data_IF_929894359077
#
_entry.id   IF_929894359077
#
_cell.length_a   1.000
_cell.length_b   1.000
_cell.length_c   1.000
_cell.angle_alpha   90.00
_cell.angle_beta   90.00
_cell.angle_gamma   90.00
#
_symmetry.space_group_name_H-M   'P 1'
#
loop_
_entity.id
_entity.type
_entity.pdbx_description
1 polymer ?
#
# COMPACT_ATOMS: atom_id res chain seq x y z
N UNK A 1 3.10 -6.13 13.63
CA UNK A 1 3.49 -5.60 14.31
C UNK A 1 3.34 -5.37 15.75
N UNK A 2 2.38 -5.00 16.04
CA UNK A 2 1.37 -4.83 17.17
C UNK A 2 1.57 -6.15 18.52
N UNK A 3 1.28 -7.34 17.89
CA UNK A 3 1.70 -8.11 19.15
C UNK A 3 3.08 -8.12 19.61
N UNK A 4 3.86 -8.06 18.42
CA UNK A 4 5.50 -8.37 19.04
C UNK A 4 5.80 -6.93 20.13
N UNK A 5 5.31 -6.03 19.61
CA UNK A 5 5.27 -4.67 20.27
C UNK A 5 5.08 -5.18 21.86
N UNK A 6 3.65 -5.40 21.76
CA UNK A 6 2.75 -5.52 23.10
C UNK A 6 3.61 -6.69 24.15
N UNK A 7 4.52 -7.32 23.64
CA UNK A 7 5.21 -8.41 24.26
C UNK A 7 6.48 -7.60 24.99
N UNK A 8 6.81 -6.68 24.00
CA UNK A 8 7.45 -6.01 25.04
C UNK A 8 6.92 -4.84 26.18
N UNK A 9 6.27 -5.28 26.56
CA UNK A 9 5.40 -4.51 27.53
C UNK A 9 4.83 -2.82 26.73
N UNK A 10 5.32 -2.62 25.81
CA UNK A 10 4.60 -1.25 25.65
C UNK A 10 3.05 -1.20 25.29
N UNK A 11 2.65 -0.30 25.90
CA UNK A 11 1.25 -0.13 25.81
C UNK A 11 0.89 1.05 24.58
N UNK A 12 1.61 1.59 24.76
CA UNK A 12 1.17 3.01 23.24
C UNK A 12 2.28 3.66 22.41
N UNK A 13 1.92 3.65 21.31
CA UNK A 13 2.74 3.98 20.04
C UNK A 13 2.08 5.32 19.57
N UNK A 14 2.88 5.89 19.21
CA UNK A 14 2.61 7.20 18.13
C UNK A 14 2.96 6.82 16.60
N UNK A 15 1.91 6.93 15.44
CA UNK A 15 1.39 6.82 14.11
C UNK A 15 1.53 8.21 13.60
N UNK A 16 2.49 8.12 12.28
CA UNK A 16 2.10 9.17 11.41
C UNK A 16 0.75 9.18 10.08
N UNK A 17 -0.26 8.61 11.12
CA UNK A 17 -1.64 8.72 10.05
C UNK A 17 -1.85 10.05 10.06
N UNK A 18 -2.76 10.47 9.05
CA UNK A 18 -3.32 11.83 8.54
C UNK A 18 -2.37 12.58 7.96
N UNK A 19 -1.10 12.64 8.18
CA UNK A 19 0.13 13.31 7.50
C UNK A 19 -0.57 13.55 5.27
N UNK A 20 -0.66 12.29 4.94
CA UNK A 20 -0.90 11.99 3.70
C UNK A 20 -1.89 12.55 2.89
N UNK A 21 -3.38 12.83 4.65
CA UNK A 21 -4.39 13.24 3.41
C UNK A 21 -4.21 14.69 4.02
N UNK A 22 -3.80 15.11 4.88
CA UNK A 22 -3.39 16.55 5.47
C UNK A 22 -2.53 17.64 4.49
N UNK A 23 -1.67 16.47 3.54
CA UNK A 23 -0.28 17.20 2.91
C UNK A 23 -0.52 16.95 0.92
N UNK A 24 -1.46 16.18 1.00
CA UNK A 24 -1.68 15.54 -0.46
C UNK A 24 -0.48 14.73 -0.58
N UNK A 25 0.03 13.33 0.26
CA UNK A 25 1.02 12.81 0.13
C UNK A 25 1.25 11.53 -0.82
N UNK A 26 0.20 11.36 -0.69
CA UNK A 26 -0.16 10.25 -2.14
C UNK A 26 0.47 10.66 -3.51
N UNK A 27 0.67 9.79 -4.58
CA UNK A 27 1.35 10.10 -5.60
C UNK A 27 0.17 10.37 -6.58
N UNK A 28 -1.00 9.96 -6.56
CA UNK A 28 -2.06 10.80 -7.48
C UNK A 28 -2.09 12.28 -7.46
N UNK A 29 -1.38 13.06 -6.09
CA UNK A 29 -1.77 14.28 -6.08
C UNK A 29 -0.93 15.19 -6.91
N UNK A 30 -0.24 14.51 -7.74
CA UNK A 30 0.67 14.78 -8.52
C UNK A 30 0.19 15.44 -9.64
N UNK A 31 -0.88 14.87 -9.87
CA UNK A 31 -1.82 14.64 -11.18
C UNK A 31 -2.76 15.95 -10.47
N UNK A 32 -2.78 16.42 -9.43
CA UNK A 32 -3.85 17.67 -9.01
C UNK A 32 -3.88 18.83 -10.29
N UNK A 33 -5.26 19.04 -10.63
CA UNK A 33 -4.97 19.61 -11.76
C UNK A 33 -4.52 21.43 -11.00
N UNK A 34 -5.00 22.15 -10.01
CA UNK A 34 -5.45 23.24 -9.14
C UNK A 34 -5.35 22.47 -7.93
N UNK A 35 -5.21 24.04 -7.15
CA UNK A 35 -4.98 24.09 -6.04
C UNK A 35 -6.52 23.71 -4.99
N UNK A 36 -7.33 24.03 -5.82
CA UNK A 36 -8.65 24.22 -5.35
C UNK A 36 -9.27 22.14 -5.15
N UNK A 37 -9.05 21.80 -6.60
CA UNK A 37 -9.39 20.29 -6.46
C UNK A 37 -8.70 19.62 -5.29
N UNK A 38 -6.91 20.10 -5.39
CA UNK A 38 -6.17 19.72 -4.16
C UNK A 38 -7.05 19.49 -2.83
N UNK A 39 -6.94 21.10 -2.65
CA UNK A 39 -7.67 21.23 -1.27
C UNK A 39 -8.82 20.62 -0.91
N UNK A 40 -9.92 20.66 -1.79
CA UNK A 40 -11.07 19.67 -1.87
C UNK A 40 -11.09 17.80 -1.43
N UNK A 41 -10.06 17.50 -2.42
CA UNK A 41 -9.51 16.29 -2.08
C UNK A 41 -8.80 16.03 -0.22
N UNK A 42 -8.19 16.85 -0.26
CA UNK A 42 -7.54 16.64 1.38
C UNK A 42 -8.74 16.83 2.09
N UNK A 43 -9.65 17.53 1.72
CA UNK A 43 -10.90 17.94 2.94
C UNK A 43 -11.55 16.80 2.83
N UNK A 44 -11.41 15.76 1.77
CA UNK A 44 -12.98 14.66 1.76
C UNK A 44 -11.75 13.56 2.00
N UNK A 45 -10.79 13.39 2.00
CA UNK A 45 -9.82 12.25 2.68
C UNK A 45 -9.66 12.13 3.75
N UNK A 46 -9.58 13.64 4.51
CA UNK A 46 -9.52 13.90 6.12
C UNK A 46 -10.82 13.33 7.04
N UNK A 47 -12.27 13.69 6.11
CA UNK A 47 -13.87 13.51 6.41
C UNK A 47 -13.78 11.90 6.37
N UNK A 48 -13.60 11.27 5.41
CA UNK A 48 -13.38 9.93 5.28
C UNK A 48 -12.45 8.92 6.12
N UNK A 49 -11.37 9.66 6.96
CA UNK A 49 -10.51 9.10 7.57
C UNK A 49 -10.80 7.69 8.23
N UNK A 50 -11.87 7.76 9.05
CA UNK A 50 -12.39 6.94 9.87
C UNK A 50 -13.27 6.42 9.54
N UNK A 51 -13.52 5.59 8.52
CA UNK A 51 -13.65 4.45 7.57
C UNK A 51 -12.68 3.68 7.08
N UNK A 52 -11.24 4.43 6.89
CA UNK A 52 -9.85 3.81 6.03
C UNK A 52 -8.93 3.55 7.67
N UNK A 53 -8.21 4.63 7.43
CA UNK A 53 -6.80 4.77 8.28
C UNK A 53 -6.88 4.57 9.54
N UNK A 54 -7.64 5.30 9.91
CA UNK A 54 -8.07 6.02 11.12
C UNK A 54 -8.76 4.23 11.60
N UNK A 55 -9.30 3.25 11.02
CA UNK A 55 -10.44 2.03 11.25
C UNK A 55 -9.38 1.01 11.74
N UNK A 56 -8.09 1.44 10.56
CA UNK A 56 -7.09 -0.15 10.42
C UNK A 56 -6.31 0.65 11.54
N UNK A 57 -5.59 1.52 11.61
CA UNK A 57 -4.95 1.87 12.89
C UNK A 57 -5.63 1.88 13.79
N UNK A 58 -6.24 1.53 14.59
CA UNK A 58 -7.09 1.75 15.89
C UNK A 58 -7.30 0.43 15.75
N UNK A 59 -7.93 -0.75 15.15
CA UNK A 59 -8.66 -1.75 15.18
C UNK A 59 -7.31 -2.83 15.66
N UNK A 60 -6.35 -2.47 14.51
CA UNK A 60 -4.94 -3.52 14.33
C UNK A 60 -4.36 -3.17 15.87
N UNK A 61 -4.25 -2.53 16.28
CA UNK A 61 -3.34 -1.95 17.38
C UNK A 61 -4.28 -2.63 18.51
N UNK A 62 -5.36 -1.60 18.78
CA UNK A 62 -6.69 -2.56 19.33
C UNK A 62 -6.76 -4.20 19.50
N UNK A 63 -6.56 -4.93 18.87
CA UNK A 63 -6.61 -6.37 18.79
C UNK A 63 -5.26 -6.93 19.78
N UNK A 64 -4.57 -6.03 20.29
CA UNK A 64 -3.82 -6.61 21.09
C UNK A 64 -3.40 -5.82 22.34
N UNK A 65 -4.25 -4.56 22.66
CA UNK A 65 -4.34 -3.88 24.17
C UNK A 65 -3.50 -3.06 23.50
N UNK A 66 -3.02 -2.29 22.37
CA UNK A 66 -1.72 -1.46 22.36
C UNK A 66 -2.90 0.39 21.60
N UNK A 67 -2.42 0.69 22.57
CA UNK A 67 -3.10 2.10 22.01
C UNK A 67 -2.16 3.16 20.99
N UNK A 68 -2.97 3.26 19.89
CA UNK A 68 -2.13 4.29 18.70
C UNK A 68 -2.35 6.05 18.72
N UNK A 69 -1.73 6.59 19.05
CA UNK A 69 -2.16 7.62 19.01
C UNK A 69 -1.78 8.19 17.43
N UNK A 70 -2.29 9.49 17.31
CA UNK A 70 -2.08 9.90 15.72
C UNK A 70 -1.99 11.79 15.51
N UNK A 71 -0.90 11.84 15.87
CA UNK A 71 -0.51 13.81 16.57
C UNK A 71 -0.90 14.43 14.80
N UNK A 72 -1.02 13.75 14.00
CA UNK A 72 -1.05 14.87 12.44
C UNK A 72 -2.71 14.76 12.82
N UNK A 73 -3.44 14.28 13.40
CA UNK A 73 -5.08 14.25 13.58
C UNK A 73 -5.67 15.06 14.65
N UNK A 74 -4.45 15.40 15.56
CA UNK A 74 -4.79 16.64 16.19
C UNK A 74 -5.53 17.94 15.70
N UNK A 75 -6.87 18.32 16.57
CA UNK A 75 -7.31 19.11 16.20
C UNK A 75 -7.09 20.43 15.72
N UNK A 76 -5.92 20.72 16.54
CA UNK A 76 -5.44 22.37 16.51
C UNK A 76 -4.09 22.14 15.47
N UNK A 77 -3.62 20.91 15.17
CA UNK A 77 -2.41 20.75 13.85
C UNK A 77 -3.39 20.89 12.57
N UNK A 78 -4.51 19.98 12.34
CA UNK A 78 -5.60 20.36 11.62
C UNK A 78 -6.23 21.63 10.99
N UNK A 79 -6.03 22.68 12.11
CA UNK A 79 -6.75 23.89 11.88
C UNK A 79 -5.39 25.01 11.68
N UNK A 80 -4.07 24.67 12.01
CA UNK A 80 -2.87 24.81 11.37
C UNK A 80 -2.91 24.71 10.22
N UNK A 81 -2.58 23.27 9.80
CA UNK A 81 -1.98 22.68 8.67
C UNK A 81 -3.07 23.01 7.25
N UNK A 82 -4.59 23.20 7.70
CA UNK A 82 -5.38 22.98 6.22
C UNK A 82 -5.72 24.69 6.38
N UNK A 83 -5.57 25.33 6.67
CA UNK A 83 -5.68 26.76 6.89
C UNK A 83 -4.70 27.44 5.98
N UNK A 84 -3.17 26.77 5.64
CA UNK A 84 -2.05 26.93 4.92
C UNK A 84 -2.74 27.11 2.91
N UNK A 85 -1.99 27.84 2.30
CA UNK A 85 -2.56 27.93 1.01
C UNK A 85 -2.41 26.38 0.71
N UNK A 86 -3.32 25.99 -0.09
CA UNK A 86 -3.07 24.33 -1.07
C UNK A 86 -1.83 24.47 -1.78
N UNK A 87 -1.95 25.69 -2.51
CA UNK A 87 -0.59 25.93 -3.64
C UNK A 87 0.58 25.50 -2.68
N UNK A 88 1.25 25.82 -1.74
CA UNK A 88 2.57 25.37 -1.30
C UNK A 88 2.79 23.90 -0.55
N UNK A 89 1.20 23.25 -1.05
CA UNK A 89 1.09 21.75 -0.68
C UNK A 89 1.30 20.92 -1.77
N UNK A 90 0.77 21.52 -2.41
CA UNK A 90 0.93 20.80 -4.30
C UNK A 90 2.83 20.86 -4.42
N UNK A 91 2.78 19.77 -5.39
CA UNK A 91 3.76 19.38 -6.08
C UNK A 91 4.24 20.19 -7.17
N UNK A 92 5.60 20.38 -7.28
CA UNK A 92 5.67 21.24 -8.21
C UNK A 92 7.03 21.75 -8.26
N UNK A 93 7.62 20.12 -9.93
CA UNK A 93 9.11 19.80 -10.23
C UNK A 93 9.72 20.69 -10.40
N UNK A 94 9.69 21.85 -10.94
CA UNK A 94 10.09 23.30 -11.38
C UNK A 94 10.92 23.89 -10.06
N UNK A 95 10.15 24.16 -8.96
CA UNK A 95 10.52 24.34 -7.79
C UNK A 95 11.40 23.33 -7.01
N UNK A 96 11.53 22.14 -7.03
CA UNK A 96 11.66 20.67 -6.36
C UNK A 96 10.86 20.51 -5.39
N UNK A 97 9.69 21.24 -5.61
CA UNK A 97 9.24 20.50 -4.32
C UNK A 97 7.95 19.06 -4.65
N UNK A 98 9.18 18.27 -3.78
CA UNK A 98 7.86 17.02 -3.94
C UNK A 98 6.73 17.17 -2.30
N UNK A 99 5.82 15.61 -2.71
CA UNK A 99 4.79 15.79 -2.59
C UNK A 99 4.95 16.19 -0.46
N UNK A 100 4.32 16.44 0.19
CA UNK A 100 4.12 17.10 1.82
C UNK A 100 5.54 18.02 1.75
N UNK A 101 5.69 18.65 0.87
CA UNK A 101 7.31 19.93 0.82
C UNK A 101 7.25 20.41 1.62
N UNK A 102 6.13 21.21 2.41
CA UNK A 102 6.02 22.18 3.20
C UNK A 102 6.22 22.02 4.57
N UNK A 103 5.76 20.08 4.94
CA UNK A 103 6.38 19.27 5.88
C UNK A 103 7.60 19.59 5.73
N UNK A 104 8.05 18.65 4.99
CA UNK A 104 9.88 18.26 4.89
C UNK A 104 10.52 19.70 5.74
N UNK A 105 10.18 20.41 4.61
CA UNK A 105 10.65 22.07 4.67
C UNK A 105 10.82 22.63 6.43
N UNK A 106 9.20 22.15 7.28
CA UNK A 106 9.12 22.64 8.41
C UNK A 106 9.82 22.31 8.98
N UNK A 107 10.36 20.82 9.29
CA UNK A 107 11.43 20.32 9.98
C UNK A 107 13.14 20.29 9.71
N UNK A 108 13.37 21.17 8.84
CA UNK A 108 14.71 21.33 7.89
C UNK A 108 14.78 22.70 8.40
N UNK A 109 15.18 22.73 9.58
CA UNK A 109 15.50 23.83 10.79
C UNK A 109 16.71 23.59 10.85
N UNK A 110 17.86 24.57 10.28
CA UNK A 110 19.69 24.14 10.81
C UNK A 110 19.46 25.17 12.26
N UNK A 111 18.99 26.36 12.18
CA UNK A 111 18.93 26.88 13.87
C UNK A 111 18.30 26.25 14.59
N UNK A 112 17.39 25.46 14.48
CA UNK A 112 16.11 24.96 15.53
C UNK A 112 16.01 23.72 15.11
N UNK A 113 16.78 22.54 14.82
CA UNK A 113 17.07 21.90 14.81
C UNK A 113 15.16 20.60 15.33
N UNK A 114 14.64 20.27 14.66
CA UNK A 114 13.22 19.40 14.79
C UNK A 114 14.06 18.01 14.99
N UNK A 115 15.02 17.41 14.23
CA UNK A 115 15.49 16.51 13.88
C UNK A 115 16.93 16.19 14.46
N UNK A 116 17.03 15.07 14.96
CA UNK A 116 18.66 15.03 16.03
C UNK A 116 19.88 15.69 14.82
N UNK A 117 20.62 16.09 15.37
CA UNK A 117 21.83 16.87 14.24
C UNK A 117 22.29 15.07 14.42
N UNK A 118 23.22 14.81 13.21
CA UNK A 118 24.00 13.42 13.49
C UNK A 118 25.48 14.04 13.55
N UNK A 119 25.55 13.87 15.29
CA UNK A 119 26.97 13.70 15.67
C UNK A 119 26.62 12.75 16.92
N UNK A 120 27.53 11.69 16.38
CA UNK A 120 28.15 10.71 16.99
C UNK A 120 26.46 9.86 17.64
N UNK A 121 25.64 9.64 17.27
CA UNK A 121 24.53 8.87 17.74
C UNK A 121 24.58 7.25 17.60
N UNK A 122 24.99 6.75 18.76
CA UNK A 122 24.67 5.24 18.23
C UNK A 122 23.06 4.99 18.07
N UNK A 123 22.71 4.45 17.14
CA UNK A 123 21.33 4.12 16.91
C UNK A 123 21.44 2.51 17.18
N UNK A 124 20.94 2.12 18.54
CA UNK A 124 20.77 0.86 18.64
C UNK A 124 19.51 0.23 18.53
N UNK A 125 20.03 -0.66 17.23
CA UNK A 125 18.74 -1.89 16.41
C UNK A 125 18.94 -2.84 17.27
N UNK A 126 18.08 -3.35 19.08
CA UNK A 126 18.21 -4.48 19.45
C UNK A 126 17.76 -5.14 18.83
N UNK A 127 18.35 -6.22 17.81
CA UNK A 127 17.65 -7.25 17.11
C UNK A 127 17.67 -8.53 17.61
N UNK A 128 16.92 -8.67 18.95
CA UNK A 128 17.20 -9.82 19.82
C UNK A 128 16.43 -10.92 18.95
N UNK A 129 17.04 -11.66 18.30
CA UNK A 129 16.75 -12.65 18.01
C UNK A 129 17.62 -14.31 18.60
N UNK A 130 17.32 -15.19 19.45
CA UNK A 130 17.94 -16.08 19.95
C UNK A 130 19.36 -16.74 19.35
N UNK A 131 20.83 -16.79 19.36
CA UNK A 131 21.70 -17.49 19.23
C UNK A 131 22.57 -16.90 18.14
N UNK A 132 23.08 -15.36 18.49
CA UNK A 132 24.53 -15.51 18.05
C UNK A 132 24.57 -13.71 18.39
N UNK A 133 25.15 -13.38 19.50
CA UNK A 133 25.76 -11.94 20.01
C UNK A 133 27.05 -11.61 19.08
N UNK A 134 27.04 -11.64 17.42
CA UNK A 134 28.07 -10.88 16.96
C UNK A 134 27.13 -8.88 17.00
N UNK A 135 28.39 -8.14 17.76
CA UNK A 135 27.89 -6.76 17.59
C UNK A 135 28.58 -6.11 16.33
N UNK A 136 27.30 -6.29 15.20
CA UNK A 136 27.53 -5.85 13.95
C UNK A 136 27.15 -4.11 13.93
N UNK A 137 28.75 -3.95 14.47
CA UNK A 137 28.48 -2.65 14.17
C UNK A 137 28.68 -1.92 12.70
N UNK A 138 27.09 -1.83 12.34
CA UNK A 138 26.93 -1.24 11.22
C UNK A 138 26.72 0.39 11.08
N UNK A 139 27.41 0.84 10.82
CA UNK A 139 27.79 2.46 11.22
C UNK A 139 26.92 2.61 9.79
N UNK A 140 25.55 2.88 10.10
CA UNK A 140 24.71 3.34 9.38
C UNK A 140 24.46 4.95 9.45
N UNK A 141 25.80 5.39 8.80
CA UNK A 141 25.46 6.95 8.95
C UNK A 141 24.21 7.10 8.16
N UNK A 142 23.09 7.15 8.46
CA UNK A 142 21.59 7.45 7.19
C UNK A 142 21.63 8.97 7.63
N UNK A 143 22.76 9.84 6.45
CA UNK A 143 21.76 11.34 6.23
C UNK A 143 20.45 11.26 6.34
N UNK A 144 19.83 11.98 7.65
CA UNK A 144 18.78 12.55 7.81
C UNK A 144 18.09 13.12 6.76
N UNK A 145 18.74 13.95 5.92
CA UNK A 145 18.63 14.46 4.57
C UNK A 145 18.22 14.06 3.34
N UNK A 146 18.80 13.08 3.46
CA UNK A 146 17.92 11.53 2.84
C UNK A 146 16.76 11.08 2.91
N UNK A 147 16.67 11.14 4.40
CA UNK A 147 15.40 10.35 4.92
C UNK A 147 14.18 11.63 4.65
N UNK A 148 14.24 12.73 4.98
CA UNK A 148 13.92 14.15 4.67
C UNK A 148 13.39 14.48 3.80
N UNK A 149 14.18 14.34 2.78
CA UNK A 149 13.69 14.26 1.04
C UNK A 149 13.15 12.90 0.23
N UNK A 150 12.90 11.54 1.44
CA UNK A 150 12.85 10.48 0.33
C UNK A 150 11.36 10.38 -0.09
N UNK A 151 11.07 10.07 -1.12
CA UNK A 151 9.84 10.23 -2.31
C UNK A 151 9.47 9.38 -1.55
N UNK A 152 8.01 9.66 -1.32
CA UNK A 152 6.77 8.31 -1.16
C UNK A 152 7.15 7.25 -1.97
N UNK A 153 7.36 5.96 -0.98
CA UNK A 153 7.03 4.90 -1.51
C UNK A 153 5.52 4.12 -1.00
N UNK A 154 4.78 3.34 -1.30
CA UNK A 154 3.66 2.79 -1.03
C UNK A 154 4.05 1.47 -0.31
N UNK A 155 2.64 1.61 0.70
CA UNK A 155 3.12 0.92 1.63
C UNK A 155 3.50 -0.78 1.63
N UNK A 156 2.35 -1.17 0.32
CA UNK A 156 2.82 -2.72 0.10
C UNK A 156 4.17 -2.61 -0.31
N UNK A 157 4.59 -1.76 -1.18
CA UNK A 157 5.95 -2.08 -1.89
C UNK A 157 7.34 -1.83 -0.34
N UNK A 158 6.82 -1.04 0.57
CA UNK A 158 7.52 -0.58 1.55
C UNK A 158 7.40 -2.06 3.26
N UNK A 159 6.46 -2.77 2.42
CA UNK A 159 6.62 -4.27 3.47
C UNK A 159 7.35 -5.17 2.78
N UNK A 160 6.99 -5.48 1.48
CA UNK A 160 7.86 -6.37 0.52
C UNK A 160 6.84 -6.75 -0.62
N UNK A 161 7.59 -6.78 -1.51
CA UNK A 161 6.81 -7.32 -2.65
C UNK A 161 6.14 -8.50 -2.75
N UNK A 162 6.44 -9.36 -1.91
CA UNK A 162 6.05 -10.62 -2.21
C UNK A 162 4.57 -11.04 -1.49
N UNK A 163 4.73 -9.90 -0.47
CA UNK A 163 3.24 -10.04 0.39
C UNK A 163 1.87 -9.33 -0.07
N UNK A 164 2.17 -8.95 -1.22
CA UNK A 164 0.57 -8.68 -2.11
C UNK A 164 0.11 -9.80 -3.00
N UNK A 165 1.55 -10.61 -3.79
CA UNK A 165 1.41 -11.28 -4.76
C UNK A 165 0.89 -12.99 -3.64
N UNK A 166 1.46 -12.91 -2.82
CA UNK A 166 1.17 -14.06 -1.93
C UNK A 166 -0.54 -13.98 -1.62
N UNK A 167 -0.72 -12.82 -1.47
CA UNK A 167 -2.37 -12.65 -1.18
C UNK A 167 -2.86 -13.02 -2.42
N UNK A 168 -2.59 -12.86 -3.52
CA UNK A 168 -3.61 -12.84 -4.62
C UNK A 168 -3.68 -13.93 -5.03
N UNK A 169 -2.29 -15.12 -4.58
CA UNK A 169 -2.12 -16.66 -5.24
C UNK A 169 -3.25 -17.16 -4.38
N UNK A 170 -2.83 -16.93 -2.97
CA UNK A 170 -4.08 -17.29 -1.92
C UNK A 170 -5.70 -17.63 -2.16
N UNK A 171 -6.03 -16.26 -2.65
CA UNK A 171 -7.21 -15.69 -3.40
C UNK A 171 -7.28 -16.67 -4.41
N UNK A 172 -6.92 -16.82 -5.03
CA UNK A 172 -6.67 -17.66 -6.09
C UNK A 172 -6.91 -18.91 -6.25
N UNK A 173 -6.55 -19.60 -4.89
CA UNK A 173 -6.64 -20.67 -4.91
C UNK A 173 -8.00 -20.88 -3.95
N UNK A 174 -8.46 -19.92 -3.01
CA UNK A 174 -10.06 -20.26 -2.38
C UNK A 174 -11.32 -19.87 -3.26
N UNK A 175 -11.06 -18.93 -4.80
CA UNK A 175 -12.49 -18.63 -4.85
C UNK A 175 -12.08 -19.09 -6.48
N UNK A 176 -13.41 -19.84 -6.73
CA UNK A 176 -13.31 -20.02 -8.26
C UNK A 176 -14.06 -19.09 -9.45
N UNK A 177 -13.43 -19.29 -10.69
CA UNK A 177 -14.33 -19.04 -11.58
C UNK A 177 -15.89 -18.68 -11.75
N UNK A 178 -16.06 -20.09 -11.10
CA UNK A 178 -17.57 -20.78 -10.63
C UNK A 178 -18.28 -19.17 -9.22
N UNK A 179 -17.51 -19.70 -8.36
CA UNK A 179 -18.25 -18.53 -7.72
C UNK A 179 -17.96 -17.17 -8.10
N UNK A 180 -17.25 -16.39 -8.54
CA UNK A 180 -17.26 -15.06 -9.35
C UNK A 180 -18.11 -14.89 -10.35
N UNK A 181 -18.78 -15.66 -10.88
CA UNK A 181 -20.01 -15.45 -11.91
C UNK A 181 -21.37 -15.27 -11.40
N UNK A 182 -21.07 -16.10 -10.19
CA UNK A 182 -22.79 -15.85 -9.11
C UNK A 182 -22.29 -14.32 -7.93
N UNK A 183 -20.98 -13.96 -8.39
CA UNK A 183 -20.60 -12.91 -6.89
C UNK A 183 -21.92 -12.06 -6.85
N UNK A 184 -22.87 -11.15 -7.76
CA UNK A 184 -23.59 -10.70 -7.62
C UNK A 184 -25.27 -11.02 -7.12
N UNK A 185 -25.23 -12.25 -7.26
CA UNK A 185 -26.60 -12.93 -6.68
C UNK A 185 -25.97 -13.33 -5.34
N UNK A 186 -24.82 -13.15 -4.96
CA UNK A 186 -24.62 -13.82 -3.38
C UNK A 186 -24.38 -12.43 -2.54
N UNK A 187 -23.73 -11.46 -2.98
CA UNK A 187 -23.21 -10.11 -2.69
C UNK A 187 -24.06 -8.91 -3.23
N UNK A 188 -25.14 -9.25 -3.10
CA UNK A 188 -25.91 -8.11 -4.44
C UNK A 188 -25.14 -6.64 -3.90
N UNK A 189 -24.97 -6.39 -2.71
CA UNK A 189 -24.09 -4.96 -2.24
C UNK A 189 -23.02 -5.12 -1.87
N UNK A 190 -22.07 -4.12 -2.58
CA UNK A 190 -20.77 -4.13 -3.00
C UNK A 190 -20.53 -5.27 -3.62
N UNK A 191 -20.67 -5.80 -4.73
CA UNK A 191 -19.99 -6.93 -4.96
C UNK A 191 -18.36 -7.00 -5.83
N UNK A 192 -18.10 -7.95 -4.99
CA UNK A 192 -16.71 -8.26 -4.93
C UNK A 192 -16.10 -8.36 -6.62
N UNK A 193 -15.46 -7.48 -7.35
CA UNK A 193 -14.81 -7.55 -9.07
C UNK A 193 -13.42 -8.48 -9.04
N UNK A 194 -13.05 -8.64 -7.77
CA UNK A 194 -11.79 -9.68 -7.37
C UNK A 194 -11.47 -10.59 -6.57
N UNK A 195 -11.36 -11.94 -7.04
CA UNK A 195 -11.10 -13.10 -6.36
C UNK A 195 -10.80 -12.98 -4.57
N UNK A 196 -9.85 -12.13 -4.96
CA UNK A 196 -9.06 -10.96 -3.02
C UNK A 196 -10.55 -10.25 -2.89
N UNK A 197 -11.07 -9.62 -3.03
CA UNK A 197 -11.93 -8.80 -2.64
C UNK A 197 -12.90 -9.62 -1.96
N UNK A 198 -13.55 -10.87 -3.30
CA UNK A 198 -14.40 -12.05 -2.83
C UNK A 198 -14.20 -12.77 -1.66
N UNK A 199 -12.82 -13.08 -1.15
CA UNK A 199 -12.68 -13.49 -0.38
C UNK A 199 -12.33 -13.03 1.03
N UNK A 200 -12.08 -11.63 1.04
CA UNK A 200 -12.11 -10.64 2.13
C UNK A 200 -13.62 -10.93 2.44
N UNK A 201 -14.56 -10.81 0.89
CA UNK A 201 -15.83 -10.36 1.85
C UNK A 201 -16.95 -11.77 2.54
N UNK A 202 -16.05 -12.95 2.33
CA UNK A 202 -16.50 -14.44 2.67
C UNK A 202 -16.09 -14.50 3.83
N UNK A 203 -15.26 -14.01 4.17
CA UNK A 203 -14.81 -13.80 5.58
C UNK A 203 -15.59 -12.65 6.46
N UNK A 204 -15.81 -11.60 5.98
CA UNK A 204 -16.50 -10.72 6.34
C UNK A 204 -17.72 -11.13 6.87
N UNK A 205 -18.50 -11.55 6.13
CA UNK A 205 -20.08 -12.09 6.04
C UNK A 205 -20.03 -13.08 6.82
N UNK A 206 -19.16 -13.92 7.11
CA UNK A 206 -18.68 -15.30 8.09
C UNK A 206 -18.58 -14.57 9.89
N UNK A 207 -18.48 -13.59 9.72
CA UNK A 207 -18.29 -12.75 11.22
C UNK A 207 -19.37 -11.93 11.24
N UNK A 208 -19.89 -11.01 10.48
CA UNK A 208 -20.95 -10.06 9.98
C UNK A 208 -21.81 -10.13 9.44
N UNK A 209 -22.81 -11.71 9.44
CA UNK A 209 -23.63 -11.89 8.80
C UNK A 209 -24.87 -10.58 8.30
N UNK A 210 -25.20 -9.43 9.34
CA UNK A 210 -25.96 -8.80 9.37
C UNK A 210 -25.91 -7.80 8.15
N UNK A 211 -27.17 -6.95 7.95
CA UNK A 211 -27.37 -6.35 6.53
C UNK A 211 -26.63 -4.98 6.95
N UNK A 212 -27.11 -4.78 8.36
CA UNK A 212 -26.74 -3.21 9.02
C UNK A 212 -24.78 -3.20 9.06
N UNK A 213 -24.41 -4.24 8.91
CA UNK A 213 -22.81 -4.45 9.02
C UNK A 213 -22.18 -4.03 7.77
N UNK A 214 -22.96 -4.87 6.54
CA UNK A 214 -22.44 -4.76 5.03
C UNK A 214 -22.58 -3.37 5.04
N UNK A 215 -23.74 -2.14 5.24
CA UNK A 215 -23.65 -1.03 4.58
C UNK A 215 -22.78 -0.02 5.69
N UNK A 216 -22.12 -0.46 6.72
CA UNK A 216 -20.82 0.49 7.29
C UNK A 216 -19.97 0.06 6.30
N UNK A 217 -19.62 -0.65 4.99
CA UNK A 217 -18.29 -1.37 4.36
C UNK A 217 -18.60 0.16 3.59
N UNK A 218 -17.93 1.14 3.44
CA UNK A 218 -18.29 1.98 2.38
C UNK A 218 -17.57 1.02 0.36
N UNK A 219 -18.75 1.44 -0.52
CA UNK A 219 -18.41 1.11 -1.71
C UNK A 219 -18.11 1.77 -2.87
N UNK A 220 -18.05 1.86 -3.57
CA UNK A 220 -17.12 2.18 -5.21
C UNK A 220 -15.78 2.32 -5.18
N UNK A 221 -15.37 2.91 -6.87
CA UNK A 221 -13.98 2.47 -7.04
C UNK A 221 -12.85 2.97 -6.30
N UNK A 222 -11.71 2.06 -5.54
CA UNK A 222 -10.93 2.55 -4.92
C UNK A 222 -9.61 2.15 -5.31
N UNK A 223 -8.43 2.89 -5.72
CA UNK A 223 -7.28 2.32 -6.63
C UNK A 223 -6.68 2.83 -5.56
N UNK A 224 -5.90 1.50 -4.55
CA UNK A 224 -4.41 1.72 -3.68
C UNK A 224 -4.32 3.29 -2.89
N UNK A 225 -4.83 3.69 -2.12
CA UNK A 225 -5.52 4.80 -1.05
C UNK A 225 -5.47 6.24 -1.88
N UNK A 226 -5.97 5.92 -3.08
CA UNK A 226 -6.69 6.85 -3.89
C UNK A 226 -8.60 6.95 -3.90
N UNK A 227 -8.62 7.42 -4.46
CA UNK A 227 -10.31 7.82 -4.79
C UNK A 227 -10.68 8.16 -6.13
N UNK A 228 -11.81 8.11 -6.27
CA UNK A 228 -12.32 8.52 -7.70
C UNK A 228 -11.81 9.44 -8.64
N UNK A 229 -10.86 10.62 -7.77
CA UNK A 229 -10.73 11.96 -8.50
C UNK A 229 -9.32 11.08 -8.72
N UNK A 230 -8.60 10.03 -8.30
CA UNK A 230 -7.69 10.00 -9.07
C UNK A 230 -7.56 9.45 -10.63
N UNK A 231 -8.89 9.00 -10.95
CA UNK A 231 -9.26 8.62 -12.29
C UNK A 231 -10.03 10.10 -13.05
N UNK A 232 -10.38 10.78 -12.66
CA UNK A 232 -10.68 12.34 -13.20
C UNK A 232 -9.40 12.91 -13.28
N UNK A 233 -8.40 12.78 -12.78
CA UNK A 233 -7.15 13.68 -12.77
C UNK A 233 -6.49 13.69 -13.58
N UNK A 234 -5.92 11.99 -14.20
CA UNK A 234 -5.53 11.03 -14.84
C UNK A 234 -5.96 9.65 -15.18
N UNK A 235 -6.21 10.08 -16.63
CA UNK A 235 -6.71 8.82 -17.59
C UNK A 235 -5.95 7.44 -17.37
N UNK A 236 -4.91 7.65 -17.00
CA UNK A 236 -4.20 6.65 -17.16
C UNK A 236 -3.95 5.56 -15.86
N UNK A 237 -4.66 6.24 -15.14
CA UNK A 237 -5.41 5.33 -13.20
C UNK A 237 -6.56 4.55 -13.88
N UNK A 238 -7.51 4.95 -14.71
CA UNK A 238 -8.36 4.08 -15.02
C UNK A 238 -7.74 3.11 -15.63
N UNK A 239 -6.97 2.68 -16.29
CA UNK A 239 -6.58 1.42 -16.76
C UNK A 239 -5.53 0.51 -15.46
N UNK A 240 -5.68 0.97 -14.42
CA UNK A 240 -4.49 0.45 -13.88
C UNK A 240 -5.11 -0.03 -12.45
N UNK A 241 -5.83 -1.24 -12.10
CA UNK A 241 -6.41 -1.83 -10.71
C UNK A 241 -5.37 -2.07 -9.77
N UNK A 242 -4.30 -2.04 -9.95
CA UNK A 242 -3.55 -2.77 -8.92
C UNK A 242 -3.19 -2.04 -7.65
N UNK A 243 -3.91 -2.93 -6.76
CA UNK A 243 -3.78 -2.51 -5.72
C UNK A 243 -2.48 -2.20 -4.72
N UNK A 244 -1.63 -2.74 -5.10
CA UNK A 244 0.04 -2.20 -4.84
C UNK A 244 0.32 -0.85 -5.42
N UNK A 245 -0.57 0.17 -6.41
CA UNK A 245 0.00 1.32 -6.57
C UNK A 245 0.87 1.57 -7.50
N UNK A 246 1.68 0.63 -7.45
CA UNK A 246 2.86 0.46 -9.05
C UNK A 246 2.57 1.00 -10.05
N UNK A 247 1.31 1.16 -10.32
CA UNK A 247 0.49 1.86 -11.61
C UNK A 247 0.93 2.80 -11.27
N UNK A 248 1.60 4.08 -10.59
CA UNK A 248 1.64 5.51 -10.72
C UNK A 248 3.18 5.76 -11.82
N UNK A 249 2.97 5.02 -13.02
CA UNK A 249 3.97 4.95 -13.96
C UNK A 249 4.52 6.81 -14.41
N UNK A 250 5.48 6.66 -14.20
CA UNK A 250 6.43 8.33 -14.47
C UNK A 250 6.47 9.32 -13.18
N UNK A 251 5.60 9.29 -12.26
CA UNK A 251 6.29 9.96 -10.98
C UNK A 251 7.42 9.50 -10.39
N UNK A 252 7.96 7.75 -10.00
CA UNK A 252 9.12 7.86 -9.86
C UNK A 252 10.40 8.17 -10.16
N UNK A 253 11.10 8.31 -9.65
CA UNK A 253 12.89 8.83 -10.13
C UNK A 253 13.08 7.39 -10.61
N UNK A 254 13.10 6.49 -9.64
CA UNK A 254 13.49 4.70 -9.60
C UNK A 254 12.46 4.25 -10.53
N UNK A 255 12.93 4.81 -11.81
CA UNK A 255 11.52 3.90 -12.90
C UNK A 255 12.43 2.37 -12.88
N UNK A 256 10.88 1.51 -12.70
CA UNK A 256 10.61 0.20 -12.91
C UNK A 256 11.45 -0.21 -14.14
N UNK A 257 12.54 -0.79 -14.26
CA UNK A 257 13.09 -1.49 -15.29
C UNK A 257 12.47 -2.65 -15.01
N UNK A 258 12.02 -2.34 -16.66
CA UNK A 258 11.40 -4.00 -16.67
C UNK A 258 12.52 -4.80 -17.17
N UNK A 259 12.32 -5.82 -16.78
CA UNK A 259 13.77 -6.79 -16.61
C UNK A 259 12.86 -7.45 -18.14
N UNK A 260 14.18 -7.20 -19.35
CA UNK A 260 13.78 -7.46 -20.41
C UNK A 260 14.40 -8.89 -20.06
N UNK A 261 13.88 -9.81 -20.36
CA UNK A 261 14.52 -11.43 -20.86
C UNK A 261 15.65 -11.25 -22.27
N UNK A 262 16.20 -11.92 -22.00
CA UNK A 262 17.74 -11.75 -23.12
C UNK A 262 16.80 -12.23 -24.06
N UNK A 263 16.50 -10.82 -25.41
CA UNK A 263 16.97 -11.23 -26.57
C UNK A 263 17.93 -11.81 -26.71
N UNK A 264 17.81 -13.13 -27.18
CA UNK A 264 18.89 -13.86 -28.08
C UNK A 264 18.49 -14.11 -29.41
N UNK A 265 18.74 -13.61 -30.23
CA UNK A 265 18.83 -13.74 -31.93
C UNK A 265 19.44 -15.11 -31.91
N UNK A 266 18.03 -16.46 -32.32
CA UNK A 266 19.22 -17.56 -33.03
C UNK A 266 18.16 -17.69 -34.46
N UNK A 267 18.81 -16.90 -35.24
CA UNK A 267 18.27 -17.56 -36.82
C UNK A 267 18.47 -18.86 -37.12
N UNK A 268 17.56 -19.31 -37.21
CA UNK A 268 17.24 -20.77 -38.00
C UNK A 268 16.38 -20.98 -39.07
N UNK A 269 16.82 -21.23 -40.34
CA UNK A 269 16.28 -21.53 -41.16
C UNK A 269 15.26 -22.47 -41.78
N UNK A 270 13.92 -21.85 -42.60
CA UNK A 270 12.98 -22.84 -43.13
C UNK A 270 13.33 -24.00 -43.07
N UNK A 271 12.85 -25.55 -43.03
CA UNK A 271 12.96 -26.69 -43.71
C UNK A 271 11.57 -27.56 -43.33
N UNK A 272 11.14 -27.56 -44.78
CA UNK A 272 10.36 -28.23 -45.13
C UNK A 272 9.33 -29.33 -44.16
N UNK A 273 7.86 -29.50 -44.73
CA UNK A 273 7.00 -30.55 -44.60
C UNK A 273 7.43 -31.99 -44.80
N UNK A 274 7.15 -32.58 -43.95
CA UNK A 274 6.64 -33.65 -44.55
C UNK A 274 6.22 -35.30 -43.11
N UNK A 275 5.23 -35.66 -43.52
CA UNK A 275 4.58 -36.72 -43.09
C UNK A 275 5.06 -37.23 -41.92
N UNK A 276 4.30 -37.87 -40.97
CA UNK A 276 3.67 -39.58 -40.84
C UNK A 276 3.51 -39.84 -39.41
N UNK A 277 1.93 -40.32 -39.30
CA UNK A 277 1.08 -41.12 -38.44
C UNK A 277 1.01 -40.87 -36.56
N UNK A 278 -0.04 -41.82 -36.31
CA UNK A 278 -0.80 -42.03 -35.13
C UNK A 278 -0.05 -42.99 -34.27
N UNK A 279 -0.05 -42.97 -33.22
CA UNK A 279 -0.21 -44.20 -32.13
C UNK A 279 -1.02 -43.96 -30.95
N UNK A 280 -2.44 -44.03 -30.49
CA UNK A 280 -2.86 -44.79 -29.55
C UNK A 280 -2.40 -44.89 -27.91
N UNK A 281 -3.21 -44.47 -27.33
CA UNK A 281 -3.69 -45.12 -25.72
C UNK A 281 -2.77 -46.08 -25.14
N UNK A 282 -2.61 -45.86 -23.57
CA UNK A 282 -2.91 -46.54 -22.58
C UNK A 282 -3.15 -46.02 -21.57
N UNK A 283 -4.10 -46.06 -20.79
CA UNK A 283 -4.38 -46.14 -19.37
C UNK A 283 -3.63 -46.78 -18.08
N UNK A 284 -3.57 -45.92 -16.83
CA UNK A 284 -3.50 -46.95 -16.16
C UNK A 284 -3.60 -45.63 -14.62
N UNK A 285 -4.70 -46.10 -13.87
CA UNK A 285 -5.15 -45.63 -12.47
C UNK A 285 -4.63 -45.81 -11.62
N UNK A 286 -4.13 -45.23 -10.66
CA UNK A 286 -3.55 -46.05 -9.03
C UNK A 286 -4.40 -44.86 -7.58
N UNK A 287 -5.29 -45.69 -7.33
CA UNK A 287 -6.13 -45.32 -5.99
C UNK A 287 -5.21 -44.60 -5.25
N UNK A 288 -5.32 -43.90 -4.16
CA UNK A 288 -4.92 -43.52 -2.83
C UNK A 288 -5.51 -44.00 -1.60
N UNK A 289 -5.54 -44.97 -0.51
CA UNK A 289 -5.78 -45.44 0.34
C UNK A 289 -5.41 -44.68 1.56
N UNK A 290 -6.29 -43.93 2.38
CA UNK A 290 -6.29 -43.30 3.51
C UNK A 290 -6.32 -44.24 4.77
N UNK A 291 -5.42 -43.81 6.27
CA UNK A 291 -6.05 -44.82 7.00
C UNK A 291 -6.05 -44.01 8.16
N UNK A 292 -6.88 -44.22 8.91
CA UNK A 292 -7.75 -44.02 10.44
C UNK A 292 -6.77 -43.23 11.31
#
# INVERSE_FOLDING_TARGET
MSRKIKSLGVKMVISGEGADEIFGGYLYFHKAPNKQEFHQETCRKIKALHQYDCLRANKSTSAWGLEARVPFLDKGFINVAMSINPEVKMVNMDKKRIEKWILRRAFDDEEQPYLPKVTNTEIRIDCSNHSKTSSLNAFFMYDLQHILYRQKEQFSDGVGYSWIDGLKEHAELNVTDKMMLHAEHIFPHNTPVTKEAYYYRMIFERFFPQNSAKLTVPGGASIACSTAKAIEWDASWSNNLDPSGRAALGVHNASYKKSAGPAGSVKLAPNMIGNVSRMIDKSASSEVVIHG
#
